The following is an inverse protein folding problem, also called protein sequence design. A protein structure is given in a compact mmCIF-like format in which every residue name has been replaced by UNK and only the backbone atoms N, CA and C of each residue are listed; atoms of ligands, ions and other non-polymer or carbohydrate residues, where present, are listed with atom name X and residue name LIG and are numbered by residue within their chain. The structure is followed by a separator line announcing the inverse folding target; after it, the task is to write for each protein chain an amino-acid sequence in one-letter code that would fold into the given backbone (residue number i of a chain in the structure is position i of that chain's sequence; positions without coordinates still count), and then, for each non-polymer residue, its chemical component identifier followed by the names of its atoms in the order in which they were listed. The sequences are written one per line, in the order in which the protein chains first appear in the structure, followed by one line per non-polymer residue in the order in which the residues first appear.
data_IF_319265247994
#
_entry.id   IF_319265247994
#
_cell.length_a   1.000
_cell.length_b   1.000
_cell.length_c   1.000
_cell.angle_alpha   90.00
_cell.angle_beta   90.00
_cell.angle_gamma   90.00
#
_symmetry.space_group_name_H-M   'P 1'
#
loop_
_entity.id
_entity.type
_entity.pdbx_description
1 polymer ?
#
# COMPACT_ATOMS: atom_id res chain seq x y z
N UNK A 1 58.73 54.22 2.82
CA UNK A 1 57.57 53.50 2.75
C UNK A 1 58.20 52.25 2.09
N UNK A 2 58.45 50.85 2.89
CA UNK A 2 58.63 49.69 2.25
C UNK A 2 57.27 49.39 2.00
N UNK A 3 57.40 48.46 0.69
CA UNK A 3 56.09 47.65 0.45
C UNK A 3 56.06 46.14 1.09
N UNK A 4 54.89 46.11 1.60
CA UNK A 4 54.19 44.72 2.43
C UNK A 4 54.28 43.58 1.20
N UNK A 5 55.18 42.72 1.50
CA UNK A 5 55.15 41.66 0.50
C UNK A 5 53.77 40.75 0.76
N UNK A 6 53.01 40.21 -0.32
CA UNK A 6 52.41 39.41 -0.58
C UNK A 6 52.45 38.36 -0.19
N UNK A 7 52.01 37.61 1.10
CA UNK A 7 51.79 35.96 1.52
C UNK A 7 51.09 35.41 0.44
N UNK A 8 51.83 34.70 -0.25
CA UNK A 8 51.60 33.54 -1.40
C UNK A 8 50.75 33.03 -0.34
N UNK A 9 49.30 32.35 -1.03
CA UNK A 9 48.23 31.43 -0.51
C UNK A 9 48.92 30.09 -1.49
N UNK A 10 49.36 29.46 -0.42
CA UNK A 10 49.81 27.70 -0.67
C UNK A 10 48.37 27.09 -1.01
N UNK A 11 48.08 26.68 -2.11
CA UNK A 11 46.54 25.82 -2.59
C UNK A 11 47.71 24.77 -2.78
N UNK A 12 47.10 24.00 -1.66
CA UNK A 12 47.10 22.68 -1.41
C UNK A 12 47.20 22.04 -2.39
N UNK A 13 47.26 20.85 -3.62
CA UNK A 13 46.68 20.51 -4.49
C UNK A 13 45.58 19.75 -3.41
N UNK A 14 44.33 19.58 -3.92
CA UNK A 14 43.14 19.25 -3.62
C UNK A 14 43.36 17.74 -4.12
N UNK A 15 43.56 16.68 -3.65
CA UNK A 15 43.37 15.53 -3.70
C UNK A 15 41.60 15.16 -3.54
N UNK A 16 41.37 14.80 -4.77
CA UNK A 16 39.79 14.22 -5.20
C UNK A 16 39.74 13.05 -4.63
N UNK A 17 38.68 12.82 -4.04
CA UNK A 17 38.49 11.71 -3.35
C UNK A 17 38.53 10.93 -4.47
N UNK A 18 38.88 9.45 -4.14
CA UNK A 18 38.50 8.24 -4.93
C UNK A 18 37.02 8.02 -5.41
N UNK A 19 36.70 8.22 -6.54
CA UNK A 19 35.78 7.38 -7.01
C UNK A 19 34.99 6.70 -6.39
N UNK A 20 34.00 6.61 -5.85
CA UNK A 20 33.04 5.76 -4.77
C UNK A 20 32.75 4.17 -6.07
N UNK A 21 33.19 3.03 -6.16
CA UNK A 21 32.42 2.16 -7.05
C UNK A 21 31.25 2.29 -7.20
N UNK A 22 30.57 1.71 -8.29
CA UNK A 22 29.14 1.88 -8.79
C UNK A 22 28.19 1.22 -8.06
N UNK A 23 28.91 -0.07 -7.32
CA UNK A 23 27.92 -0.46 -5.68
C UNK A 23 28.18 0.38 -4.93
N UNK A 24 29.08 1.23 -4.32
CA UNK A 24 28.78 2.04 -3.24
C UNK A 24 28.75 3.80 -3.81
N UNK A 25 27.82 3.76 -4.96
CA UNK A 25 26.93 4.83 -5.29
C UNK A 25 25.82 4.13 -5.57
N UNK A 26 25.27 3.39 -5.59
CA UNK A 26 24.02 2.62 -5.45
C UNK A 26 23.78 2.48 -3.65
N UNK A 27 24.56 1.92 -2.83
CA UNK A 27 24.12 1.39 -1.72
C UNK A 27 24.30 3.31 -0.96
N UNK A 28 24.94 4.37 -0.73
CA UNK A 28 24.61 5.58 -1.05
C UNK A 28 23.55 6.12 -1.43
N UNK A 29 23.13 5.84 -2.12
CA UNK A 29 21.74 6.39 -3.14
C UNK A 29 20.40 5.92 -1.87
N UNK A 30 20.89 4.37 -1.87
CA UNK A 30 20.05 3.62 -1.04
C UNK A 30 19.95 4.11 0.55
N UNK A 31 20.83 4.62 1.01
CA UNK A 31 21.14 5.28 2.55
C UNK A 31 20.25 6.35 2.65
N UNK A 32 20.55 7.50 1.15
CA UNK A 32 19.66 8.70 1.21
C UNK A 32 18.36 8.64 0.53
N UNK A 33 18.12 7.53 0.08
CA UNK A 33 16.76 7.26 0.01
C UNK A 33 15.53 6.91 1.08
N UNK A 34 16.45 5.55 1.64
CA UNK A 34 15.77 5.46 2.97
C UNK A 34 15.91 6.31 3.95
N UNK A 35 16.45 7.34 4.19
CA UNK A 35 16.38 8.21 5.26
C UNK A 35 15.27 9.30 4.93
N UNK A 36 15.49 9.56 3.79
CA UNK A 36 14.24 10.38 3.07
C UNK A 36 13.22 10.07 3.62
N UNK A 37 12.89 8.68 3.43
CA UNK A 37 11.86 8.18 3.52
C UNK A 37 11.24 8.05 4.83
N UNK A 38 12.60 7.50 5.89
CA UNK A 38 12.11 7.67 6.90
C UNK A 38 12.20 9.15 7.95
N UNK A 39 12.32 10.03 7.41
CA UNK A 39 12.08 11.53 7.53
C UNK A 39 10.59 12.14 7.23
N UNK A 40 9.99 11.67 5.71
CA UNK A 40 8.65 11.20 5.29
C UNK A 40 7.64 10.70 6.32
N UNK A 41 8.08 9.31 6.76
CA UNK A 41 7.38 8.77 7.64
C UNK A 41 7.07 9.74 9.08
N UNK A 42 8.37 10.16 9.15
CA UNK A 42 8.60 10.73 10.30
C UNK A 42 7.43 12.64 10.36
N UNK A 43 7.79 13.32 9.07
CA UNK A 43 6.91 13.98 9.07
C UNK A 43 5.45 14.09 8.59
N UNK A 44 5.51 13.14 7.69
CA UNK A 44 3.67 12.70 7.72
C UNK A 44 2.91 11.69 9.01
N UNK A 45 3.61 11.20 9.88
CA UNK A 45 3.59 11.60 11.31
C UNK A 45 2.66 12.50 11.83
N UNK A 46 3.14 13.74 12.05
CA UNK A 46 2.97 15.04 12.24
C UNK A 46 1.67 15.65 11.43
N UNK A 47 1.74 15.70 10.24
CA UNK A 47 0.84 16.02 9.52
C UNK A 47 -0.71 15.29 9.38
N UNK A 48 -1.06 14.86 11.02
CA UNK A 48 -2.44 13.92 10.93
C UNK A 48 -3.75 14.78 11.21
N UNK A 49 -3.52 15.88 10.93
CA UNK A 49 -4.81 16.86 11.10
C UNK A 49 -5.68 17.66 9.68
N UNK A 50 -5.72 17.31 8.41
CA UNK A 50 -6.23 17.48 7.60
C UNK A 50 -6.86 16.89 6.07
N UNK A 51 -6.72 15.71 6.05
CA UNK A 51 -6.87 15.40 4.85
C UNK A 51 -7.09 14.20 4.86
N UNK A 52 -8.02 13.56 5.13
CA UNK A 52 -8.26 11.95 4.97
C UNK A 52 -8.02 11.03 3.96
N UNK A 53 -6.38 10.91 3.68
CA UNK A 53 -5.47 9.76 2.14
C UNK A 53 -6.19 8.41 2.71
N UNK A 54 -6.93 8.08 3.35
CA UNK A 54 -7.27 6.76 4.31
C UNK A 54 -8.53 6.23 3.70
N UNK A 55 -7.96 5.18 3.17
CA UNK A 55 -9.38 3.98 2.72
C UNK A 55 -9.50 2.99 3.65
N UNK A 56 -10.47 2.39 3.58
CA UNK A 56 -11.00 0.56 4.32
C UNK A 56 -11.05 0.10 3.44
N UNK A 57 -11.04 -1.65 3.40
CA UNK A 57 -11.16 -2.67 3.37
C UNK A 57 -11.99 -3.32 3.81
N UNK A 58 -13.30 -3.74 4.07
CA UNK A 58 -13.34 -5.03 4.94
C UNK A 58 -13.50 -6.19 4.23
N UNK A 59 -12.55 -7.43 4.83
CA UNK A 59 -12.51 -8.29 4.03
C UNK A 59 -13.25 -9.77 4.86
N UNK A 60 -13.77 -10.34 4.17
CA UNK A 60 -14.85 -11.29 4.19
C UNK A 60 -13.66 -12.66 4.21
N UNK A 61 -14.34 -13.88 4.68
CA UNK A 61 -13.31 -14.93 4.58
C UNK A 61 -14.92 -16.26 5.05
N UNK A 62 -15.57 -16.57 4.10
CA UNK A 62 -16.31 -17.46 3.83
C UNK A 62 -17.44 -16.21 3.94
N UNK A 63 -18.61 -17.24 4.86
CA UNK A 63 -19.83 -16.20 4.73
C UNK A 63 -19.39 -15.10 6.12
N UNK A 64 -18.16 -14.80 6.76
CA UNK A 64 -17.73 -14.36 8.19
C UNK A 64 -16.76 -13.09 7.53
N UNK A 65 -17.41 -11.69 8.56
CA UNK A 65 -16.54 -10.88 8.42
C UNK A 65 -14.93 -11.03 9.17
N UNK A 66 -13.98 -10.95 8.21
CA UNK A 66 -12.56 -11.52 9.13
C UNK A 66 -11.89 -10.44 9.52
N UNK A 67 -12.09 -9.12 9.05
CA UNK A 67 -11.57 -7.84 9.60
C UNK A 67 -11.64 -6.48 8.57
N UNK A 68 -11.27 -5.48 9.29
CA UNK A 68 -11.05 -4.44 8.40
C UNK A 68 -9.32 -4.30 8.24
N UNK A 69 -8.72 -3.53 7.25
CA UNK A 69 -7.26 -2.72 6.72
C UNK A 69 -7.72 -1.67 6.90
N UNK A 70 -7.64 -0.55 7.08
CA UNK A 70 -6.98 0.21 7.03
C UNK A 70 -5.91 0.82 6.71
N UNK A 71 -6.17 1.70 5.38
CA UNK A 71 -4.84 1.67 4.49
C UNK A 71 -4.49 3.43 4.02
N UNK A 72 -3.40 3.34 4.59
CA UNK A 72 -2.77 5.37 3.51
C UNK A 72 -2.11 5.15 2.37
N UNK A 73 -3.00 6.00 1.60
CA UNK A 73 -2.78 6.10 0.34
C UNK A 73 -1.40 7.49 0.23
N UNK A 74 -0.48 7.21 -0.49
CA UNK A 74 0.57 8.07 -0.88
C UNK A 74 0.55 9.23 -2.25
N UNK A 75 -0.20 9.91 -1.74
CA UNK A 75 -1.53 10.94 -2.58
C UNK A 75 -0.33 12.10 -3.24
N UNK A 76 1.13 11.80 -2.34
CA UNK A 76 2.07 12.87 -2.63
C UNK A 76 3.14 12.11 -3.61
N UNK A 77 3.22 11.00 -3.72
CA UNK A 77 4.52 10.51 -4.34
C UNK A 77 3.82 9.71 -5.74
N UNK A 78 2.42 9.45 -5.78
CA UNK A 78 2.22 8.94 -6.56
C UNK A 78 0.38 9.38 -7.00
N UNK A 79 0.42 10.85 -7.28
CA UNK A 79 -1.02 11.01 -7.11
C UNK A 79 -2.21 10.63 -8.30
N UNK A 80 -1.09 10.28 -9.10
CA UNK A 80 -2.26 9.58 -10.45
C UNK A 80 -2.71 7.99 -9.86
N UNK A 81 -1.54 7.17 -9.23
CA UNK A 81 -2.03 5.97 -8.86
C UNK A 81 -2.76 6.34 -7.78
N UNK A 82 -2.79 6.85 -7.04
CA UNK A 82 -3.47 6.73 -5.65
C UNK A 82 -4.71 7.27 -5.96
N UNK A 83 -5.26 7.95 -6.97
CA UNK A 83 -6.38 8.92 -7.32
C UNK A 83 -7.68 7.55 -8.03
N UNK A 84 -6.56 6.99 -8.93
CA UNK A 84 -7.02 5.55 -9.68
C UNK A 84 -7.81 4.81 -8.48
N UNK A 85 -6.42 4.10 -7.71
CA UNK A 85 -7.16 3.47 -6.61
C UNK A 85 -8.52 4.14 -5.74
N UNK A 86 -8.22 4.84 -5.31
CA UNK A 86 -9.10 5.85 -4.53
C UNK A 86 -10.67 5.39 -5.12
N UNK A 87 -10.58 6.21 -6.43
CA UNK A 87 -11.98 5.97 -7.67
C UNK A 87 -12.43 4.35 -7.95
N UNK A 88 -11.86 3.40 -7.64
CA UNK A 88 -12.49 2.07 -7.69
C UNK A 88 -12.92 1.59 -6.02
N UNK A 89 -12.21 2.49 -5.12
CA UNK A 89 -12.72 1.85 -3.51
C UNK A 89 -13.83 2.65 -3.49
N UNK A 90 -13.72 3.90 -4.00
CA UNK A 90 -15.33 4.88 -3.62
C UNK A 90 -16.60 4.42 -4.61
N UNK A 91 -16.26 3.83 -5.62
CA UNK A 91 -16.66 3.22 -7.07
C UNK A 91 -17.49 4.69 -7.57
N UNK A 92 -16.91 5.98 -7.65
CA UNK A 92 -17.31 6.88 -8.59
C UNK A 92 -16.86 7.17 -9.69
N UNK A 93 -16.15 5.97 -9.61
CA UNK A 93 -15.85 5.62 -11.61
C UNK A 93 -17.44 4.87 -12.63
N UNK A 94 -18.14 5.01 -11.85
CA UNK A 94 -19.71 4.39 -12.42
C UNK A 94 -19.29 3.04 -12.99
N UNK A 95 -20.24 2.95 -14.13
CA UNK A 95 -20.06 1.63 -14.66
C UNK A 95 -19.55 1.52 -16.20
N UNK A 96 -18.67 0.42 -16.12
CA UNK A 96 -18.28 -0.20 -17.68
C UNK A 96 -19.26 -0.24 -18.51
N UNK A 97 -18.81 0.84 -19.57
CA UNK A 97 -19.86 0.51 -20.95
C UNK A 97 -20.66 -0.91 -21.57
N UNK A 98 -19.39 -1.36 -21.53
CA UNK A 98 -19.54 -2.56 -22.36
C UNK A 98 -20.30 -3.44 -21.73
N UNK A 99 -19.78 -3.89 -20.42
CA UNK A 99 -19.65 -5.09 -19.94
C UNK A 99 -20.96 -4.94 -18.90
N UNK A 100 -21.61 -3.61 -18.24
CA UNK A 100 -22.27 -3.03 -17.05
C UNK A 100 -21.88 -3.33 -15.83
N UNK A 101 -20.39 -3.40 -15.90
CA UNK A 101 -19.76 -3.91 -14.28
C UNK A 101 -19.58 -2.60 -13.59
N UNK A 102 -20.13 -2.42 -12.59
CA UNK A 102 -19.37 -1.28 -11.86
C UNK A 102 -18.09 -1.27 -11.43
N UNK A 103 -17.65 -0.47 -11.57
CA UNK A 103 -15.59 0.02 -11.79
C UNK A 103 -15.88 0.30 -10.20
N UNK A 104 -15.79 -0.64 -9.25
CA UNK A 104 -15.66 -1.03 -7.72
C UNK A 104 -15.00 -1.77 -7.24
N UNK A 105 -14.25 -1.86 -6.11
CA UNK A 105 -13.45 -3.05 -5.04
C UNK A 105 -14.85 -3.81 -5.11
N UNK A 106 -16.19 -3.78 -4.61
CA UNK A 106 -16.69 -4.43 -3.99
C UNK A 106 -17.39 -5.74 -4.47
N UNK A 107 -17.01 -7.02 -3.71
CA UNK A 107 -17.34 -8.23 -4.01
C UNK A 107 -15.85 -8.68 -5.13
N UNK A 108 -15.46 -7.83 -5.11
CA UNK A 108 -13.91 -8.27 -5.77
C UNK A 108 -13.03 -8.98 -4.86
N UNK A 109 -12.69 -10.65 -5.35
CA UNK A 109 -11.97 -11.78 -5.06
C UNK A 109 -10.28 -11.60 -4.58
N UNK A 110 -10.12 -11.93 -3.33
CA UNK A 110 -8.41 -12.19 -3.49
C UNK A 110 -8.17 -13.70 -4.13
N UNK A 111 -7.35 -13.06 -5.05
CA UNK A 111 -7.03 -13.77 -6.35
C UNK A 111 -6.07 -15.11 -6.33
N UNK A 112 -4.69 -14.51 -5.25
CA UNK A 112 -3.56 -15.66 -5.18
C UNK A 112 -3.02 -14.87 -3.92
N UNK A 113 -2.60 -15.89 -2.90
CA UNK A 113 -1.57 -15.89 -1.83
C UNK A 113 0.13 -16.80 -2.58
N UNK A 114 1.25 -15.54 -3.01
CA UNK A 114 1.94 -16.11 -3.49
C UNK A 114 3.12 -15.72 -1.93
N UNK A 115 3.34 -17.09 -1.05
CA UNK A 115 4.44 -16.87 0.09
C UNK A 115 5.42 -16.92 -0.23
N UNK A 116 5.89 -17.41 -0.88
CA UNK A 116 7.47 -17.69 -1.76
C UNK A 116 7.72 -15.96 -1.98
N UNK A 117 6.77 -15.18 -2.53
CA UNK A 117 7.31 -13.48 -2.85
C UNK A 117 6.78 -13.07 -1.95
N UNK A 118 6.15 -13.07 -0.95
CA UNK A 118 5.65 -12.69 -0.13
C UNK A 118 4.37 -11.12 -0.18
N UNK A 119 3.54 -11.88 -0.88
CA UNK A 119 2.08 -10.75 -1.57
C UNK A 119 1.40 -11.46 -1.73
N UNK A 120 0.03 -10.58 -1.37
CA UNK A 120 -1.62 -11.43 -1.23
C UNK A 120 -1.65 -10.34 -2.71
N UNK A 121 -2.86 -10.88 -3.46
CA UNK A 121 -3.25 -10.31 -4.81
C UNK A 121 -5.16 -10.16 -4.99
N UNK A 122 -5.47 -8.86 -5.14
CA UNK A 122 -6.92 -8.67 -5.18
C UNK A 122 -7.20 -7.70 -6.76
N UNK A 123 -8.64 -7.56 -6.50
CA UNK A 123 -9.35 -6.52 -7.49
C UNK A 123 -9.27 -6.52 -8.54
N UNK A 124 -8.73 -7.81 -9.45
CA UNK A 124 -8.61 -7.81 -11.16
C UNK A 124 -10.42 -8.01 -11.64
N UNK A 125 -10.52 -6.72 -12.36
CA UNK A 125 -11.94 -6.88 -12.83
C UNK A 125 -11.87 -7.06 -14.10
N UNK A 126 -10.57 -7.49 -14.74
CA UNK A 126 -10.59 -8.47 -16.38
C UNK A 126 -11.06 -9.62 -16.00
N UNK A 127 -11.18 -10.31 -14.85
CA UNK A 127 -12.07 -11.55 -14.66
C UNK A 127 -13.61 -11.77 -15.18
N UNK A 128 -14.05 -10.27 -14.60
CA UNK A 128 -15.53 -9.70 -14.89
C UNK A 128 -15.46 -8.99 -16.48
N UNK A 129 -14.19 -9.47 -17.80
CA UNK A 129 -14.17 -8.50 -18.83
C UNK A 129 -13.84 -6.97 -19.23
N UNK A 130 -13.86 -6.36 -17.81
CA UNK A 130 -13.56 -5.07 -17.76
C UNK A 130 -11.92 -4.75 -17.57
N UNK A 131 -11.74 -3.76 -18.94
CA UNK A 131 -10.64 -3.49 -19.50
C UNK A 131 -10.71 -1.88 -19.46
N UNK A 132 -9.66 -1.44 -18.58
CA UNK A 132 -9.61 -0.06 -18.49
C UNK A 132 -8.44 0.30 -19.12
N UNK A 133 -8.42 1.68 -19.44
CA UNK A 133 -7.19 2.45 -19.48
C UNK A 133 -6.06 2.41 -19.25
N UNK A 134 -5.03 1.94 -19.78
CA UNK A 134 -3.57 1.21 -18.85
C UNK A 134 -3.17 2.40 -18.21
N UNK A 135 -2.86 2.44 -16.69
CA UNK A 135 -2.45 3.55 -16.06
C UNK A 135 -1.09 3.29 -15.79
N UNK A 136 -0.27 4.50 -16.10
CA UNK A 136 0.86 5.09 -16.30
C UNK A 136 1.85 4.69 -14.95
N UNK A 137 2.73 4.06 -14.62
CA UNK A 137 3.82 3.84 -13.44
C UNK A 137 4.60 4.99 -13.79
N UNK A 138 4.05 5.66 -12.03
CA UNK A 138 4.80 7.03 -11.73
C UNK A 138 6.02 7.27 -11.15
N UNK A 139 6.63 6.40 -9.99
CA UNK A 139 7.51 6.56 -9.73
C UNK A 139 7.87 5.11 -8.67
N UNK A 140 9.00 4.61 -8.57
CA UNK A 140 9.73 3.54 -8.04
C UNK A 140 10.48 3.95 -6.81
N UNK A 141 10.23 5.02 -5.93
CA UNK A 141 10.76 5.76 -5.37
C UNK A 141 10.94 4.86 -4.14
N UNK A 142 9.28 4.37 -3.39
CA UNK A 142 8.92 3.38 -2.47
C UNK A 142 9.44 2.38 -3.32
N UNK A 143 9.76 1.32 -2.13
CA UNK A 143 10.71 0.12 -2.29
C UNK A 143 9.92 -1.21 -1.05
N UNK A 144 9.51 -2.06 -1.73
CA UNK A 144 9.18 -3.21 -1.06
C UNK A 144 9.44 -3.62 0.17
N UNK A 145 9.50 -3.16 1.02
CA UNK A 145 11.03 -3.48 2.05
C UNK A 145 10.05 -3.82 3.48
N UNK A 146 8.51 -3.99 3.70
CA UNK A 146 8.07 -4.26 4.86
C UNK A 146 6.80 -5.19 4.17
N UNK A 147 5.49 -5.23 5.35
CA UNK A 147 4.61 -6.13 5.14
C UNK A 147 3.60 -4.93 4.78
N UNK A 148 2.49 -5.49 4.16
CA UNK A 148 1.35 -4.24 4.49
C UNK A 148 1.32 -2.54 2.81
N UNK A 149 2.63 -3.23 2.34
CA UNK A 149 2.59 -2.46 1.34
C UNK A 149 1.73 -2.24 0.10
N UNK A 150 0.48 -1.56 -0.12
CA UNK A 150 0.44 -1.43 -1.27
C UNK A 150 0.84 -1.64 -2.74
N UNK A 151 0.34 -2.55 -3.40
CA UNK A 151 1.25 -2.26 -4.88
C UNK A 151 0.39 -2.40 -6.05
N UNK A 152 0.67 -1.87 -7.12
CA UNK A 152 -0.30 -1.61 -8.45
C UNK A 152 0.40 -3.45 -8.77
N UNK A 153 -0.34 -3.84 -9.12
CA UNK A 153 -0.47 -5.16 -10.40
C UNK A 153 -0.03 -4.27 -11.37
N UNK A 154 1.21 -4.71 -12.17
CA UNK A 154 1.58 -4.81 -13.64
C UNK A 154 1.58 -5.80 -14.63
N UNK A 155 0.70 -6.37 -15.56
CA UNK A 155 1.47 -7.27 -17.05
C UNK A 155 2.10 -6.75 -17.44
N UNK A 156 2.75 -5.87 -17.51
CA UNK A 156 4.06 -5.27 -18.64
C UNK A 156 4.41 -4.13 -18.36
N UNK A 157 5.06 -3.50 -19.68
CA UNK A 157 5.20 -2.18 -19.82
C UNK A 157 4.61 -1.13 -19.65
N UNK A 158 3.84 -0.57 -18.38
CA UNK A 158 2.61 0.68 -18.40
C UNK A 158 1.38 -0.30 -18.67
N UNK A 159 1.43 -1.67 -18.51
CA UNK A 159 -0.41 -1.81 -18.41
C UNK A 159 -0.68 -2.21 -16.74
N UNK A 160 -0.81 -1.18 -16.27
CA UNK A 160 -1.31 -1.55 -14.66
C UNK A 160 -2.91 -1.53 -14.73
N UNK A 161 -3.73 -2.34 -14.84
CA UNK A 161 -5.18 -2.10 -14.68
C UNK A 161 -5.98 -2.35 -13.03
N UNK A 162 -6.88 -2.72 -12.88
CA UNK A 162 -7.16 -2.59 -11.12
C UNK A 162 -6.84 -3.62 -10.81
N UNK A 163 -5.69 -4.41 -10.77
CA UNK A 163 -5.78 -5.57 -9.85
C UNK A 163 -4.18 -4.70 -8.80
N UNK A 164 -4.61 -4.99 -7.57
CA UNK A 164 -3.51 -4.42 -6.29
C UNK A 164 -3.14 -5.74 -5.90
N UNK A 165 -1.95 -5.60 -4.93
CA UNK A 165 -1.20 -6.46 -4.22
C UNK A 165 -0.61 -6.45 -3.05
N UNK A 166 -1.23 -6.30 -1.52
CA UNK A 166 -0.48 -5.97 -0.65
C UNK A 166 0.65 -7.07 -0.37
N UNK A 167 1.50 -6.30 0.02
CA UNK A 167 2.51 -7.33 0.81
C UNK A 167 2.72 -7.83 2.23
N UNK A 168 3.02 -9.11 2.19
CA UNK A 168 3.03 -10.35 3.53
C UNK A 168 4.04 -10.27 4.16
N UNK A 169 5.53 -9.98 3.45
CA UNK A 169 6.46 -9.65 3.81
C UNK A 169 7.75 -9.00 3.10
N UNK A 170 8.97 -8.31 3.48
CA UNK A 170 9.79 -8.02 2.37
C UNK A 170 9.70 -8.79 0.84
N UNK A 171 9.30 -7.21 -0.61
CA UNK A 171 8.75 -8.52 -1.73
C UNK A 171 9.98 -7.60 -2.93
N UNK A 172 11.13 -7.72 -2.31
CA UNK A 172 12.21 -7.15 -3.53
C UNK A 172 11.86 -7.70 -4.97
N UNK A 173 11.71 -8.88 -5.29
CA UNK A 173 11.61 -9.44 -7.12
C UNK A 173 10.11 -8.29 -7.45
N UNK A 174 9.47 -7.39 -6.40
CA UNK A 174 8.26 -6.55 -7.25
C UNK A 174 9.18 -4.70 -7.39
N UNK A 175 10.57 -4.80 -7.10
CA UNK A 175 10.94 -3.92 -6.61
C UNK A 175 11.05 -3.46 -8.21
N UNK A 176 11.15 -1.97 -8.68
CA UNK A 176 11.20 -1.58 -10.00
C UNK A 176 10.09 -1.85 -11.47
N UNK A 177 9.07 -2.95 -10.94
CA UNK A 177 7.99 -3.48 -11.61
C UNK A 177 7.15 -3.24 -11.07
N UNK A 178 6.75 -2.61 -10.19
CA UNK A 178 5.31 -2.52 -9.42
C UNK A 178 5.18 -1.25 -8.81
N UNK A 179 4.74 0.02 -8.49
CA UNK A 179 4.24 0.92 -8.19
C UNK A 179 3.90 0.63 -6.96
N UNK A 180 4.63 0.93 -5.67
CA UNK A 180 3.92 1.05 -4.36
C UNK A 180 3.30 2.33 -3.87
N UNK A 181 2.16 2.45 -3.67
CA UNK A 181 1.19 3.17 -3.43
C UNK A 181 0.31 3.79 -2.03
N UNK A 182 0.65 2.82 -1.23
CA UNK A 182 0.11 2.87 -0.05
C UNK A 182 0.60 2.22 1.10
N UNK A 183 -0.17 2.23 2.11
CA UNK A 183 0.30 1.00 3.38
C UNK A 183 -1.01 0.98 4.31
N UNK A 184 -0.56 -0.17 4.86
CA UNK A 184 -1.65 -0.94 5.85
C UNK A 184 -1.14 -0.18 7.61
N UNK A 185 -2.38 0.70 7.70
CA UNK A 185 -1.98 1.52 8.83
C UNK A 185 -2.94 0.52 10.47
N UNK A 186 -3.61 -0.24 9.73
CA UNK A 186 -4.21 -0.97 10.47
C UNK A 186 -4.84 -2.36 10.08
N UNK A 187 -5.05 -3.47 10.96
CA UNK A 187 -5.41 -4.60 10.70
C UNK A 187 -4.16 -5.33 10.19
N UNK A 188 -2.91 -5.10 10.44
CA UNK A 188 -1.73 -5.85 10.12
C UNK A 188 -2.51 -7.61 10.74
N UNK A 189 -3.00 -7.53 11.76
CA UNK A 189 -3.02 -9.27 12.45
C UNK A 189 -4.17 -9.66 10.69
N UNK A 190 -4.74 -9.62 10.44
CA UNK A 190 -5.66 -9.83 9.19
C UNK A 190 -4.76 -10.21 8.08
N UNK A 191 -3.83 -9.80 7.82
CA UNK A 191 -3.35 -10.27 6.62
C UNK A 191 -2.15 -11.29 6.97
N UNK A 192 -1.67 -11.37 8.66
CA UNK A 192 -1.44 -12.97 9.07
C UNK A 192 -2.24 -14.15 8.48
N UNK A 193 -3.51 -14.00 9.46
CA UNK A 193 -4.37 -14.77 8.71
C UNK A 193 -4.91 -15.12 7.40
N UNK A 194 -4.68 -14.03 6.59
CA UNK A 194 -4.84 -14.08 4.85
C UNK A 194 -3.62 -15.32 4.71
N UNK A 195 -2.09 -15.03 5.30
CA UNK A 195 -1.07 -15.54 5.13
C UNK A 195 -1.62 -17.20 4.86
N UNK A 196 -1.94 -17.62 5.98
CA UNK A 196 -2.24 -18.64 7.00
C UNK A 196 -2.89 -19.38 6.26
N UNK A 197 -4.05 -19.04 5.35
CA UNK A 197 -5.28 -19.63 4.73
C UNK A 197 -4.62 -20.60 4.15
N UNK A 198 -5.25 -22.35 4.15
CA UNK A 198 -5.07 -23.12 3.32
C UNK A 198 -5.43 -22.76 2.01
N UNK A 199 -4.07 -23.29 0.86
CA UNK A 199 -3.95 -22.74 -0.32
C UNK A 199 -4.38 -23.94 -1.29
N UNK A 200 -5.17 -23.85 -2.60
CA UNK A 200 -4.80 -24.31 -3.59
C UNK A 200 -3.17 -24.93 -4.12
N UNK A 201 -3.05 -25.53 -5.50
CA UNK A 201 -1.65 -25.60 -6.28
C UNK A 201 -1.13 -24.41 -6.74
N UNK A 202 -1.78 -23.62 -6.92
CA UNK A 202 -1.11 -21.78 -7.54
C UNK A 202 -1.68 -21.30 -6.49
N UNK A 203 -1.88 -21.10 -5.44
CA UNK A 203 -2.23 -20.26 -4.03
C UNK A 203 -3.65 -19.23 -4.12
N UNK A 204 -4.21 -19.82 -4.66
CA UNK A 204 -5.81 -19.68 -4.49
C UNK A 204 -6.27 -20.21 -3.20
N UNK A 205 -6.82 -18.84 -2.23
CA UNK A 205 -7.55 -19.83 -1.05
C UNK A 205 -8.87 -20.89 -1.23
N UNK A 206 -8.53 -21.54 -0.30
CA UNK A 206 -9.48 -22.75 -0.67
C UNK A 206 -11.12 -22.65 -0.17
N UNK A 207 -10.94 -21.35 0.80
CA UNK A 207 -11.76 -20.50 0.99
C UNK A 207 -11.93 -19.39 0.54
N UNK A 208 -13.43 -18.51 0.06
CA UNK A 208 -13.46 -17.59 -0.83
C UNK A 208 -13.34 -16.60 0.33
N UNK A 209 -12.26 -15.35 -0.45
CA UNK A 209 -11.85 -14.82 0.38
C UNK A 209 -12.33 -13.11 -0.84
N UNK A 210 -12.76 -12.24 -0.12
CA UNK A 210 -13.15 -10.85 -0.67
C UNK A 210 -13.57 -10.10 -0.24
N UNK A 211 -13.08 -8.92 -0.66
CA UNK A 211 -13.55 -7.84 -0.06
C UNK A 211 -15.22 -7.06 -0.11
N UNK A 212 -15.82 -7.45 1.17
CA UNK A 212 -16.96 -7.56 1.99
C UNK A 212 -17.61 -5.45 1.55
N UNK A 213 -17.29 -5.04 1.79
CA UNK A 213 -17.06 -3.50 2.11
C UNK A 213 -15.77 -2.50 2.03
N UNK A 214 -15.81 -1.40 1.04
CA UNK A 214 -14.99 -0.96 0.86
C UNK A 214 -15.50 0.45 0.74
N UNK A 215 -13.92 1.92 0.88
CA UNK A 215 -14.81 3.45 0.95
C UNK A 215 -13.28 4.13 1.43
N UNK A 216 -13.43 5.43 1.76
CA UNK A 216 -12.77 6.45 1.96
C UNK A 216 -13.15 6.70 3.46
N UNK A 217 -12.26 6.86 4.68
CA UNK A 217 -12.44 7.16 6.02
C UNK A 217 -12.79 8.84 5.97
N UNK A 218 -14.22 8.94 6.34
CA UNK A 218 -13.94 10.90 6.28
C UNK A 218 -14.18 10.95 7.77
N UNK A 219 -13.10 12.01 8.29
CA UNK A 219 -13.37 12.09 10.17
C UNK A 219 -11.67 11.59 10.90
N UNK A 220 -12.09 12.03 12.06
CA UNK A 220 -10.68 11.71 12.53
C UNK A 220 -10.68 10.49 12.93
N UNK A 221 -9.53 9.96 13.42
CA UNK A 221 -9.47 8.65 14.01
C UNK A 221 -10.46 7.98 15.34
N UNK A 222 -11.54 6.92 15.20
CA UNK A 222 -12.06 6.55 16.28
C UNK A 222 -11.45 6.48 17.12
N UNK A 223 -11.16 7.12 18.65
CA UNK A 223 -10.09 6.73 19.62
C UNK A 223 -10.47 5.06 19.75
N UNK A 224 -9.97 3.91 19.71
CA UNK A 224 -10.02 2.97 20.00
C UNK A 224 -9.10 1.18 19.34
N UNK A 225 -9.23 0.75 20.23
CA UNK A 225 -8.33 -0.53 19.42
C UNK A 225 -9.46 -1.83 19.10
N UNK A 226 -9.38 -1.84 17.66
CA UNK A 226 -10.68 -2.74 17.11
C UNK A 226 -9.94 -4.03 17.77
N UNK A 227 -11.07 -4.30 18.91
CA UNK A 227 -10.88 -6.09 19.60
C UNK A 227 -11.75 -6.83 18.48
N UNK A 228 -11.21 -7.67 17.57
CA UNK A 228 -11.22 -8.91 16.99
C UNK A 228 -12.50 -9.28 18.41
N UNK A 229 -13.35 -9.65 17.48
CA UNK A 229 -14.75 -10.86 18.01
C UNK A 229 -14.31 -11.93 18.83
N UNK A 230 -13.10 -12.28 18.18
CA UNK A 230 -12.86 -13.58 19.35
C UNK A 230 -12.40 -13.41 21.07
N UNK A 231 -12.66 -12.07 21.81
CA UNK A 231 -12.30 -11.36 22.75
C UNK A 231 -13.72 -11.88 23.75
N UNK A 232 -14.62 -12.10 22.74
CA UNK A 232 -15.95 -12.50 23.96
C UNK A 232 -16.53 -14.14 23.78
N UNK A 233 -15.37 -15.01 24.23
CA UNK A 233 -15.68 -16.06 24.98
C UNK A 233 -16.41 -16.23 26.43
N UNK A 234 -17.47 -14.99 26.35
CA UNK A 234 -18.19 -15.18 27.82
C UNK A 234 -19.31 -15.38 27.04
N UNK A 235 -20.10 -16.18 27.32
CA UNK A 235 -21.87 -16.86 27.42
C UNK A 235 -21.96 -15.74 27.96
N UNK A 236 -22.91 -14.42 28.32
CA UNK A 236 -24.46 -14.46 28.44
C UNK A 236 -25.55 -14.01 27.26
N UNK A 237 -26.72 -14.01 27.34
CA UNK A 237 -27.62 -13.37 26.82
C UNK A 237 -27.59 -12.06 27.68
N UNK A 238 -28.07 -10.73 26.74
CA UNK A 238 -29.41 -9.82 26.57
C UNK A 238 -29.39 -9.08 25.72
N UNK A 239 -30.43 -8.80 25.14
CA UNK A 239 -30.83 -7.71 24.18
C UNK A 239 -31.44 -6.90 24.63
N UNK A 240 -30.81 -5.53 24.91
CA UNK A 240 -31.73 -4.20 25.40
C UNK A 240 -30.97 -3.17 24.90
N UNK A 241 -31.78 -2.40 23.53
CA UNK A 241 -31.69 -1.06 23.31
C UNK A 241 -32.11 0.13 23.78
N UNK A 242 -31.61 0.89 24.82
CA UNK A 242 -32.58 2.02 25.22
C UNK A 242 -31.65 3.09 25.12
N UNK A 243 -32.56 4.00 24.28
CA UNK A 243 -32.07 4.93 23.75
C UNK A 243 -32.19 6.18 24.49
N UNK A 244 -31.38 7.06 24.84
CA UNK A 244 -31.29 7.65 26.29
C UNK A 244 -31.42 9.26 25.58
N UNK A 245 -31.98 9.84 25.98
CA UNK A 245 -32.38 11.45 25.16
C UNK A 245 -31.27 12.33 25.52
#
# INVERSE_FOLDING_TARGET
MPLRALKARKDAPQVLPPMPSREQVYSDIEQRRLKEWENYQKSHRFMEEAHTNRIFLDIGIGDALAGRLVVELFEDVVPETAAHFRRLVTGESGTHDATGVKLDYLHTSLELIDRKHGYARFGDLLAYGVRLEPLRQETFKVRHTSRGLLTMTSYGPHLCNTSFSITLAAAPSLDFKQVVFGKVVDGLPLLEKLESLPLDQVGRPLTPVMIVLCGTLTGERPPGKWTSSQDRTGCKEDLAYEALE
#
